data_IF_848520075349
#
_entry.id   IF_848520075349
#
_cell.length_a   1.000
_cell.length_b   1.000
_cell.length_c   1.000
_cell.angle_alpha   90.00
_cell.angle_beta   90.00
_cell.angle_gamma   90.00
#
_symmetry.space_group_name_H-M   'P 1'
#
loop_
_entity.id
_entity.type
_entity.pdbx_description
1 polymer ?
#
# COMPACT_ATOMS: atom_id res chain seq x y z
N UNK A 1 -17.08 95.36 -62.41
CA UNK A 1 -18.12 96.39 -61.78
C UNK A 1 -17.48 97.83 -62.29
N UNK A 2 -18.26 98.47 -62.21
CA UNK A 2 -17.71 100.00 -63.01
C UNK A 2 -17.30 100.98 -61.81
N UNK A 3 -16.77 101.55 -62.19
CA UNK A 3 -16.04 102.54 -60.72
C UNK A 3 -16.65 103.14 -60.25
N UNK A 4 -17.89 103.67 -60.86
CA UNK A 4 -19.75 104.25 -60.36
C UNK A 4 -19.57 103.62 -59.04
N UNK A 5 -20.37 102.35 -59.57
CA UNK A 5 -20.96 101.31 -59.05
C UNK A 5 -19.68 101.35 -57.61
N UNK A 6 -18.54 100.80 -57.70
CA UNK A 6 -17.80 100.61 -56.87
C UNK A 6 -17.60 102.11 -55.56
N UNK A 7 -17.82 103.11 -56.41
CA UNK A 7 -17.67 104.30 -55.64
C UNK A 7 -19.07 104.64 -54.77
N UNK A 8 -20.23 103.95 -55.10
CA UNK A 8 -21.82 104.20 -54.37
C UNK A 8 -21.54 102.85 -53.62
N UNK A 9 -20.90 101.65 -53.84
CA UNK A 9 -20.75 100.50 -53.04
C UNK A 9 -20.23 101.38 -51.54
N UNK A 10 -18.73 102.08 -51.93
CA UNK A 10 -17.77 102.85 -50.50
C UNK A 10 -19.28 103.44 -50.08
N UNK A 11 -19.60 104.45 -50.37
CA UNK A 11 -20.69 105.44 -49.98
C UNK A 11 -21.82 104.57 -48.48
N UNK A 12 -22.70 103.72 -49.20
CA UNK A 12 -23.62 102.97 -48.44
C UNK A 12 -22.65 102.40 -47.49
N UNK A 13 -21.95 101.32 -47.55
CA UNK A 13 -20.81 100.83 -46.82
C UNK A 13 -20.33 101.94 -45.64
N UNK A 14 -20.38 103.04 -45.94
CA UNK A 14 -19.83 103.70 -44.87
C UNK A 14 -20.51 104.58 -44.05
N UNK A 15 -21.95 104.24 -45.15
CA UNK A 15 -23.33 105.29 -44.07
C UNK A 15 -23.73 103.92 -43.34
N UNK A 16 -23.37 102.63 -43.61
CA UNK A 16 -23.85 101.55 -42.59
C UNK A 16 -23.16 101.36 -41.69
N UNK A 17 -21.99 101.68 -41.49
CA UNK A 17 -21.15 101.62 -40.69
C UNK A 17 -21.07 102.69 -39.64
N UNK A 18 -21.63 103.85 -40.21
CA UNK A 18 -22.00 104.84 -39.28
C UNK A 18 -23.00 104.92 -38.21
N UNK A 19 -24.25 104.18 -39.65
CA UNK A 19 -25.56 103.80 -38.20
C UNK A 19 -25.52 102.43 -37.62
N UNK A 20 -24.48 101.84 -37.68
CA UNK A 20 -24.04 100.78 -36.60
C UNK A 20 -23.39 101.18 -35.03
N UNK A 21 -22.12 102.48 -36.07
CA UNK A 21 -21.51 102.87 -34.83
C UNK A 21 -22.76 103.49 -33.82
N UNK A 22 -23.88 104.50 -34.05
CA UNK A 22 -24.86 104.97 -33.75
C UNK A 22 -25.46 104.22 -32.66
N UNK A 23 -26.04 102.94 -33.51
CA UNK A 23 -26.39 101.94 -32.99
C UNK A 23 -25.86 101.41 -31.68
N UNK A 24 -24.22 101.39 -31.45
CA UNK A 24 -23.69 100.19 -30.37
C UNK A 24 -23.52 101.63 -29.24
N UNK A 25 -23.78 103.33 -29.78
CA UNK A 25 -23.95 103.90 -28.66
C UNK A 25 -24.87 103.82 -27.90
N UNK A 26 -25.86 104.18 -28.98
CA UNK A 26 -27.57 104.09 -27.71
C UNK A 26 -27.75 102.75 -27.27
N UNK A 27 -27.10 101.37 -27.49
CA UNK A 27 -27.18 100.54 -26.69
C UNK A 27 -26.28 100.18 -25.45
N UNK A 28 -25.56 100.88 -25.62
CA UNK A 28 -24.59 101.17 -24.50
C UNK A 28 -25.17 101.70 -23.47
N UNK A 29 -26.06 102.79 -23.78
CA UNK A 29 -26.42 103.85 -22.42
C UNK A 29 -28.14 103.12 -22.30
N UNK A 30 -28.13 101.59 -22.91
CA UNK A 30 -29.99 101.63 -22.97
C UNK A 30 -30.22 99.78 -22.09
N UNK A 31 -28.41 99.42 -22.16
CA UNK A 31 -28.61 97.55 -21.49
C UNK A 31 -28.64 97.48 -20.05
N UNK A 32 -28.86 98.38 -19.03
CA UNK A 32 -28.90 97.66 -17.23
C UNK A 32 -30.13 98.32 -17.29
N UNK A 33 -31.16 99.34 -17.70
CA UNK A 33 -32.01 99.48 -17.03
C UNK A 33 -33.55 99.28 -17.96
N UNK A 34 -33.27 99.07 -19.03
CA UNK A 34 -34.54 98.68 -19.94
C UNK A 34 -34.54 97.17 -19.95
N UNK A 35 -33.44 96.11 -19.99
CA UNK A 35 -33.40 94.72 -19.84
C UNK A 35 -34.61 94.10 -18.75
N UNK A 36 -34.25 94.82 -17.49
CA UNK A 36 -34.78 94.32 -16.40
C UNK A 36 -36.24 94.83 -16.62
N UNK A 37 -36.51 95.84 -16.71
CA UNK A 37 -37.97 96.77 -16.35
C UNK A 37 -38.59 96.01 -18.18
N UNK A 38 -38.28 95.87 -18.95
CA UNK A 38 -39.39 94.75 -19.84
C UNK A 38 -39.48 93.72 -19.55
N UNK A 39 -38.68 93.04 -19.06
CA UNK A 39 -38.94 91.32 -18.35
C UNK A 39 -39.84 91.43 -17.90
N UNK A 40 -39.76 92.54 -16.86
CA UNK A 40 -40.78 92.78 -15.73
C UNK A 40 -41.72 93.36 -16.10
N UNK A 41 -41.59 93.86 -17.31
CA UNK A 41 -43.49 94.28 -17.73
C UNK A 41 -43.75 93.05 -19.06
N UNK A 42 -43.14 92.62 -19.11
CA UNK A 42 -43.90 91.20 -20.22
C UNK A 42 -44.16 90.32 -18.91
N UNK A 43 -43.27 89.79 -18.16
CA UNK A 43 -43.78 88.90 -16.60
C UNK A 43 -45.69 89.41 -16.45
N UNK A 44 -45.48 91.00 -15.96
CA UNK A 44 -46.63 91.41 -15.37
C UNK A 44 -47.87 91.37 -16.08
N UNK A 45 -47.57 91.77 -17.58
CA UNK A 45 -48.30 91.45 -18.66
C UNK A 45 -49.27 90.25 -18.79
N UNK A 46 -48.48 89.01 -18.83
CA UNK A 46 -48.56 87.88 -18.59
C UNK A 46 -49.33 86.97 -17.70
N UNK A 47 -48.80 87.97 -16.37
CA UNK A 47 -49.42 87.20 -14.97
C UNK A 47 -50.88 88.03 -15.39
N UNK A 48 -51.36 89.28 -15.84
CA UNK A 48 -52.19 89.88 -16.07
C UNK A 48 -53.51 89.19 -16.94
N UNK A 49 -53.05 89.04 -18.08
CA UNK A 49 -53.72 87.32 -19.18
C UNK A 49 -54.37 86.33 -18.29
N UNK A 50 -52.95 86.01 -17.29
CA UNK A 50 -53.45 84.62 -16.80
C UNK A 50 -54.51 84.66 -15.58
N UNK A 51 -54.83 85.94 -15.22
CA UNK A 51 -55.77 85.83 -14.13
C UNK A 51 -57.24 86.24 -14.90
N UNK A 52 -57.20 87.06 -16.22
CA UNK A 52 -58.29 87.11 -16.86
C UNK A 52 -58.88 85.55 -17.19
N UNK A 53 -58.15 84.67 -18.21
CA UNK A 53 -58.02 83.36 -18.20
C UNK A 53 -58.39 82.75 -17.32
N UNK A 54 -58.59 82.62 -15.87
CA UNK A 54 -58.63 82.38 -14.68
C UNK A 54 -60.05 82.72 -14.06
N UNK A 55 -60.35 83.69 -14.24
CA UNK A 55 -61.65 84.39 -13.87
C UNK A 55 -62.57 83.99 -15.17
N UNK A 56 -62.68 83.66 -16.30
CA UNK A 56 -63.42 83.36 -17.16
C UNK A 56 -63.55 82.36 -16.89
N UNK A 57 -62.32 81.63 -16.39
CA UNK A 57 -62.50 80.03 -16.45
C UNK A 57 -63.86 79.46 -15.48
N UNK A 58 -63.34 80.29 -13.80
CA UNK A 58 -64.32 80.22 -13.12
C UNK A 58 -65.89 80.34 -13.15
N UNK A 59 -65.85 81.45 -13.90
CA UNK A 59 -67.26 82.12 -14.35
C UNK A 59 -68.12 81.09 -15.22
N UNK A 60 -67.00 80.56 -15.96
CA UNK A 60 -67.46 79.70 -16.93
C UNK A 60 -68.21 78.59 -16.94
N UNK A 61 -67.25 77.91 -15.72
CA UNK A 61 -67.41 76.47 -15.18
C UNK A 61 -68.41 76.41 -13.98
N UNK A 62 -68.75 77.96 -12.93
CA UNK A 62 -69.87 78.37 -12.52
C UNK A 62 -70.89 78.36 -13.21
N UNK A 63 -71.14 78.69 -14.32
CA UNK A 63 -72.30 79.13 -15.57
C UNK A 63 -72.48 77.60 -16.26
N UNK A 64 -71.41 76.70 -16.46
CA UNK A 64 -71.63 75.21 -16.86
C UNK A 64 -72.93 74.68 -15.62
N UNK A 65 -72.24 74.85 -14.26
CA UNK A 65 -72.73 74.10 -13.14
C UNK A 65 -74.44 74.68 -12.98
N UNK A 66 -75.08 75.93 -13.04
CA UNK A 66 -75.70 76.08 -13.21
C UNK A 66 -76.86 75.58 -14.51
N UNK A 67 -76.11 75.45 -15.82
CA UNK A 67 -77.36 74.98 -16.74
C UNK A 67 -77.54 73.31 -16.67
N UNK A 68 -78.05 72.88 -15.65
CA UNK A 68 -78.64 71.48 -16.04
C UNK A 68 -80.27 71.38 -16.19
N UNK A 69 -80.25 70.67 -17.03
CA UNK A 69 -81.54 70.24 -17.74
C UNK A 69 -81.80 69.89 -19.03
N UNK A 70 -82.79 69.42 -19.78
CA UNK A 70 -82.76 69.13 -21.32
C UNK A 70 -83.39 70.11 -22.00
N UNK A 71 -83.74 70.99 -21.94
CA UNK A 71 -83.72 72.67 -22.41
C UNK A 71 -83.07 73.40 -22.68
N UNK A 72 -81.83 73.32 -21.77
CA UNK A 72 -80.53 74.33 -21.46
C UNK A 72 -79.23 73.55 -22.82
N UNK A 73 -79.59 72.21 -23.40
CA UNK A 73 -78.52 71.58 -23.65
C UNK A 73 -77.91 72.07 -24.74
N UNK A 74 -78.37 73.27 -25.76
CA UNK A 74 -77.32 73.61 -26.67
C UNK A 74 -76.77 74.73 -25.80
N UNK A 75 -77.17 75.84 -25.33
CA UNK A 75 -76.27 76.43 -24.10
C UNK A 75 -74.95 75.78 -23.50
N UNK A 76 -75.65 74.73 -22.87
CA UNK A 76 -74.64 73.56 -22.19
C UNK A 76 -73.49 72.68 -22.96
N UNK A 77 -73.44 72.99 -24.14
CA UNK A 77 -72.82 72.24 -25.61
C UNK A 77 -72.06 73.15 -25.97
N UNK A 78 -72.38 74.61 -25.90
CA UNK A 78 -71.76 75.70 -26.37
C UNK A 78 -71.06 76.04 -25.20
N UNK A 79 -71.77 76.05 -24.20
CA UNK A 79 -70.75 76.58 -22.69
C UNK A 79 -69.34 75.66 -22.44
N UNK A 80 -69.48 74.29 -22.62
CA UNK A 80 -68.54 73.34 -22.61
C UNK A 80 -67.39 73.49 -23.59
N UNK A 81 -67.85 73.80 -24.96
CA UNK A 81 -66.80 74.24 -25.59
C UNK A 81 -66.08 75.63 -24.98
N UNK A 82 -66.81 76.59 -24.86
CA UNK A 82 -65.77 77.66 -24.40
C UNK A 82 -64.92 77.55 -23.00
N UNK A 83 -65.44 76.59 -22.21
CA UNK A 83 -64.38 76.24 -21.00
C UNK A 83 -63.21 75.24 -21.64
N UNK A 84 -63.21 74.35 -22.18
CA UNK A 84 -62.47 73.75 -23.51
C UNK A 84 -61.63 74.70 -24.15
N UNK A 85 -62.02 75.72 -24.72
CA UNK A 85 -60.80 76.42 -25.00
C UNK A 85 -60.40 77.37 -24.00
N UNK A 86 -60.88 77.83 -23.20
CA UNK A 86 -60.21 78.95 -21.93
C UNK A 86 -59.32 77.95 -21.23
N UNK A 87 -59.37 76.84 -21.33
CA UNK A 87 -59.11 75.62 -20.59
C UNK A 87 -57.35 75.58 -21.22
N UNK A 88 -57.42 75.57 -23.10
CA UNK A 88 -56.30 75.36 -23.41
C UNK A 88 -55.72 76.65 -23.36
N UNK A 89 -56.08 77.84 -23.62
CA UNK A 89 -55.64 78.97 -23.71
C UNK A 89 -55.13 79.27 -21.89
N UNK A 90 -55.63 78.70 -21.12
CA UNK A 90 -54.94 78.77 -19.31
C UNK A 90 -53.65 77.90 -19.44
N UNK A 91 -53.59 76.89 -20.06
CA UNK A 91 -52.41 75.86 -20.23
C UNK A 91 -51.58 76.30 -20.83
N UNK A 92 -51.59 77.18 -22.09
CA UNK A 92 -50.65 77.57 -22.96
C UNK A 92 -50.30 78.93 -22.63
N UNK A 93 -50.99 79.56 -21.44
CA UNK A 93 -50.38 80.60 -20.62
C UNK A 93 -49.33 80.99 -19.70
N UNK A 94 -50.07 79.60 -19.04
CA UNK A 94 -49.27 78.98 -17.76
C UNK A 94 -47.34 78.07 -18.57
N UNK A 95 -47.97 77.45 -19.36
CA UNK A 95 -46.70 77.11 -20.33
C UNK A 95 -45.54 78.34 -20.78
N UNK A 96 -46.08 79.49 -20.93
CA UNK A 96 -45.50 80.34 -21.69
C UNK A 96 -44.88 81.24 -20.61
N UNK A 97 -45.70 81.21 -18.85
CA UNK A 97 -45.38 81.88 -18.21
C UNK A 97 -43.97 80.95 -17.41
N UNK A 98 -44.28 79.82 -17.37
CA UNK A 98 -42.95 78.82 -16.83
C UNK A 98 -41.75 78.37 -17.53
N UNK A 99 -42.25 79.00 -19.00
CA UNK A 99 -41.16 78.93 -19.80
C UNK A 99 -40.12 79.95 -19.52
N UNK A 100 -40.70 81.40 -19.57
CA UNK A 100 -40.13 82.78 -18.91
C UNK A 100 -39.56 82.64 -17.88
N UNK A 101 -39.81 82.08 -16.47
CA UNK A 101 -39.06 81.63 -15.72
C UNK A 101 -38.15 80.44 -15.34
N UNK A 102 -37.80 79.11 -16.30
CA UNK A 102 -37.18 78.59 -16.37
C UNK A 102 -36.47 78.85 -17.69
N UNK A 103 -36.32 79.04 -18.62
CA UNK A 103 -35.63 80.10 -19.85
C UNK A 103 -35.31 81.02 -18.73
N UNK A 104 -34.26 81.13 -17.90
CA UNK A 104 -33.70 82.63 -17.25
C UNK A 104 -32.92 83.30 -18.73
N UNK A 105 -33.33 84.02 -19.63
CA UNK A 105 -33.15 84.39 -20.68
C UNK A 105 -31.53 85.03 -19.91
N UNK A 106 -30.72 84.81 -20.20
CA UNK A 106 -29.40 85.43 -19.79
C UNK A 106 -29.71 86.83 -21.15
N UNK A 107 -30.63 87.95 -20.46
CA UNK A 107 -30.56 89.04 -21.83
C UNK A 107 -29.48 89.54 -21.61
N UNK A 108 -28.34 89.67 -20.25
CA UNK A 108 -26.93 90.04 -20.55
C UNK A 108 -26.10 88.94 -21.45
N UNK A 109 -26.26 87.96 -21.40
CA UNK A 109 -25.11 86.98 -22.67
C UNK A 109 -25.52 87.19 -24.11
N UNK A 110 -27.45 87.47 -24.63
CA UNK A 110 -27.95 88.00 -25.28
C UNK A 110 -27.28 89.53 -26.35
N UNK A 111 -27.26 90.06 -25.12
CA UNK A 111 -26.60 91.55 -25.24
C UNK A 111 -25.69 91.29 -25.78
N UNK A 112 -24.50 90.72 -25.11
CA UNK A 112 -23.26 90.52 -25.03
C UNK A 112 -22.77 89.91 -26.76
N UNK A 113 -23.63 88.76 -26.73
CA UNK A 113 -23.89 88.11 -28.45
C UNK A 113 -24.13 89.03 -29.23
N UNK A 114 -25.36 90.25 -29.09
CA UNK A 114 -25.41 91.17 -30.26
C UNK A 114 -24.25 92.14 -30.48
N UNK A 115 -23.96 92.62 -29.57
CA UNK A 115 -22.64 93.68 -29.37
C UNK A 115 -21.59 92.94 -29.96
N UNK A 116 -21.26 91.30 -29.74
CA UNK A 116 -20.12 90.99 -30.47
C UNK A 116 -20.36 90.72 -32.47
N UNK A 117 -21.57 90.51 -32.72
CA UNK A 117 -21.92 90.03 -33.58
C UNK A 117 -22.40 91.78 -34.38
N UNK A 118 -22.41 92.54 -33.64
CA UNK A 118 -22.70 93.68 -34.20
C UNK A 118 -20.74 94.80 -34.31
N UNK A 119 -19.86 94.42 -33.57
CA UNK A 119 -18.76 94.20 -33.57
C UNK A 119 -18.18 93.65 -34.98
N UNK A 120 -18.29 92.18 -35.03
CA UNK A 120 -17.80 91.51 -36.18
C UNK A 120 -17.78 92.05 -37.53
N UNK A 121 -19.69 91.90 -37.66
CA UNK A 121 -20.00 92.99 -38.81
C UNK A 121 -19.81 94.37 -39.47
N UNK A 122 -19.43 95.26 -38.25
CA UNK A 122 -18.48 96.35 -38.54
C UNK A 122 -17.01 96.21 -38.76
N UNK A 123 -16.59 95.08 -38.14
CA UNK A 123 -15.07 94.83 -38.52
C UNK A 123 -15.19 94.07 -40.46
N UNK A 124 -16.19 93.65 -40.33
CA UNK A 124 -16.56 92.78 -42.13
C UNK A 124 -16.45 94.05 -42.86
N UNK A 125 -17.77 95.22 -42.92
CA UNK A 125 -17.71 95.83 -42.76
C UNK A 125 -16.50 96.77 -43.71
N UNK A 126 -15.59 97.00 -42.95
CA UNK A 126 -14.71 97.99 -42.65
C UNK A 126 -13.61 97.34 -43.62
N UNK A 127 -13.44 96.12 -43.33
CA UNK A 127 -12.81 95.18 -44.46
C UNK A 127 -13.19 95.56 -45.87
N UNK A 128 -14.44 95.79 -45.92
CA UNK A 128 -15.09 95.77 -47.51
C UNK A 128 -14.92 97.08 -47.76
N UNK A 129 -14.92 97.96 -47.03
CA UNK A 129 -14.63 99.45 -47.40
C UNK A 129 -13.15 99.66 -48.23
N UNK A 130 -12.23 99.00 -47.40
CA UNK A 130 -10.68 98.56 -47.06
C UNK A 130 -10.33 98.30 -48.87
N UNK A 131 -10.89 96.39 -48.73
CA UNK A 131 -10.94 95.84 -49.82
C UNK A 131 -11.51 96.69 -51.47
N UNK A 132 -12.94 97.27 -51.44
CA UNK A 132 -13.37 97.81 -52.54
C UNK A 132 -12.60 99.08 -52.70
N UNK A 133 -11.71 100.10 -52.08
CA UNK A 133 -11.33 100.80 -52.47
C UNK A 133 -9.52 100.90 -52.76
N UNK A 134 -8.92 99.66 -53.08
CA UNK A 134 -8.52 99.41 -53.29
C UNK A 134 -8.31 98.80 -55.26
N UNK A 135 -7.31 99.52 -56.38
CA UNK A 135 -7.44 98.96 -57.52
C UNK A 135 -7.66 96.95 -58.22
N UNK A 136 -8.84 96.89 -58.13
CA UNK A 136 -9.05 94.99 -58.01
C UNK A 136 -10.09 94.73 -57.14
N UNK A 137 -10.36 95.77 -56.38
CA UNK A 137 -10.94 95.10 -55.27
C UNK A 137 -12.06 94.67 -55.19
N UNK A 138 -12.72 94.49 -55.58
CA UNK A 138 -14.12 93.49 -56.19
C UNK A 138 -13.32 91.84 -56.29
N UNK A 139 -12.57 91.69 -56.93
CA UNK A 139 -12.07 90.23 -57.05
C UNK A 139 -11.54 89.14 -55.96
N UNK A 140 -10.84 90.59 -55.13
CA UNK A 140 -9.88 90.08 -53.94
C UNK A 140 -10.43 90.05 -53.29
N UNK A 141 -11.96 90.38 -53.32
CA UNK A 141 -13.58 90.30 -51.57
C UNK A 141 -13.82 88.49 -52.46
N UNK A 142 -13.97 88.74 -53.76
CA UNK A 142 -14.62 87.44 -53.68
C UNK A 142 -13.69 86.37 -53.83
N UNK A 143 -12.73 86.22 -54.47
CA UNK A 143 -11.47 84.95 -53.65
C UNK A 143 -11.38 84.90 -52.39
N UNK A 144 -11.57 85.89 -51.54
CA UNK A 144 -12.08 85.61 -49.76
C UNK A 144 -12.79 85.20 -49.40
N UNK A 145 -14.20 85.65 -49.94
CA UNK A 145 -15.40 84.83 -49.69
C UNK A 145 -15.22 83.26 -50.34
N UNK A 146 -14.66 83.00 -51.61
CA UNK A 146 -14.73 81.09 -51.69
C UNK A 146 -13.55 81.19 -51.05
N UNK A 147 -12.72 81.51 -50.32
CA UNK A 147 -11.62 81.02 -49.36
C UNK A 147 -12.18 80.76 -48.20
N UNK A 148 -13.34 81.62 -47.66
CA UNK A 148 -13.92 81.41 -46.17
C UNK A 148 -14.84 80.28 -46.65
N UNK A 149 -15.69 80.48 -48.04
CA UNK A 149 -16.43 78.88 -48.06
C UNK A 149 -16.00 77.92 -47.92
N UNK A 150 -15.06 77.36 -48.72
CA UNK A 150 -13.84 76.20 -48.48
C UNK A 150 -13.54 75.93 -47.17
N UNK A 151 -13.11 77.26 -46.46
CA UNK A 151 -12.47 77.03 -44.39
C UNK A 151 -13.89 76.43 -43.61
N UNK A 152 -15.06 76.43 -44.41
CA UNK A 152 -16.34 76.40 -43.82
C UNK A 152 -16.87 74.67 -43.93
N UNK A 153 -16.69 74.63 -45.35
CA UNK A 153 -16.54 73.01 -45.80
C UNK A 153 -15.36 72.08 -45.24
N UNK A 154 -14.32 72.86 -44.77
CA UNK A 154 -13.22 71.66 -44.15
C UNK A 154 -13.71 71.34 -42.53
N UNK A 155 -13.94 72.87 -42.37
CA UNK A 155 -14.90 73.01 -40.69
C UNK A 155 -15.84 71.50 -40.45
N UNK A 156 -16.76 71.67 -41.13
CA UNK A 156 -17.81 70.79 -41.71
C UNK A 156 -17.31 68.83 -41.73
N UNK A 157 -16.15 69.30 -42.94
CA UNK A 157 -15.63 67.67 -42.60
C UNK A 157 -14.91 67.59 -41.45
N UNK A 158 -14.25 68.33 -40.56
CA UNK A 158 -13.31 68.03 -39.81
C UNK A 158 -14.41 68.00 -38.54
N UNK A 159 -15.48 68.02 -38.08
CA UNK A 159 -16.54 67.99 -37.14
C UNK A 159 -17.11 66.98 -37.28
N UNK A 160 -17.80 66.40 -38.45
CA UNK A 160 -17.88 65.10 -38.86
C UNK A 160 -17.10 64.01 -38.51
N UNK A 161 -15.56 64.10 -39.09
CA UNK A 161 -14.54 63.17 -38.69
C UNK A 161 -14.27 62.96 -37.41
N UNK A 162 -14.10 64.16 -36.24
CA UNK A 162 -14.13 64.44 -35.44
C UNK A 162 -15.21 63.55 -34.13
N UNK A 163 -16.73 63.71 -34.94
CA UNK A 163 -17.81 62.55 -34.44
C UNK A 163 -17.20 61.10 -34.63
N UNK A 164 -17.10 61.04 -35.74
CA UNK A 164 -16.61 59.75 -35.62
C UNK A 164 -15.90 58.95 -34.72
N UNK A 165 -14.41 59.73 -34.80
CA UNK A 165 -13.40 58.97 -33.73
C UNK A 165 -14.12 59.06 -32.80
N UNK A 166 -14.74 60.50 -32.12
CA UNK A 166 -15.34 59.98 -31.08
C UNK A 166 -16.21 59.08 -30.43
N UNK A 167 -17.05 58.65 -31.50
CA UNK A 167 -18.09 57.26 -31.53
C UNK A 167 -17.12 55.99 -31.61
N UNK A 168 -15.99 56.07 -32.21
CA UNK A 168 -15.22 55.13 -31.97
C UNK A 168 -14.42 55.02 -30.68
N UNK A 169 -13.43 55.61 -30.43
CA UNK A 169 -13.39 55.90 -28.95
C UNK A 169 -14.31 55.71 -28.27
N UNK A 170 -15.22 56.11 -28.14
CA UNK A 170 -16.47 55.18 -27.24
C UNK A 170 -16.78 53.80 -27.18
N UNK A 171 -16.65 53.49 -28.63
CA UNK A 171 -16.64 51.96 -28.65
C UNK A 171 -15.47 51.09 -28.57
N UNK A 172 -14.36 51.64 -28.35
CA UNK A 172 -12.81 50.67 -28.19
C UNK A 172 -12.90 50.94 -26.89
N UNK A 173 -13.27 52.06 -26.00
CA UNK A 173 -13.72 52.38 -24.17
C UNK A 173 -14.63 50.96 -24.01
N UNK A 174 -15.40 50.96 -24.61
CA UNK A 174 -16.42 49.96 -23.97
C UNK A 174 -15.97 48.24 -24.43
N UNK A 175 -15.05 48.03 -24.77
CA UNK A 175 -14.56 47.34 -25.54
C UNK A 175 -13.14 46.70 -24.97
N UNK A 176 -12.60 47.44 -24.06
CA UNK A 176 -11.52 47.60 -23.62
C UNK A 176 -12.07 47.19 -22.15
N UNK A 177 -13.03 47.92 -21.64
CA UNK A 177 -13.84 47.63 -20.19
C UNK A 177 -14.57 46.08 -20.40
N UNK A 178 -14.92 45.89 -21.36
CA UNK A 178 -15.73 44.54 -21.57
C UNK A 178 -14.50 43.39 -21.29
N UNK A 179 -13.42 43.25 -21.45
CA UNK A 179 -12.10 42.59 -22.20
C UNK A 179 -11.72 42.38 -20.48
N UNK A 180 -11.72 43.84 -19.99
CA UNK A 180 -11.21 43.44 -18.94
C UNK A 180 -11.99 43.45 -17.78
N UNK A 181 -13.20 43.32 -18.00
CA UNK A 181 -14.13 42.32 -16.71
C UNK A 181 -13.89 41.04 -17.14
N UNK A 182 -13.97 40.34 -18.19
CA UNK A 182 -13.64 39.05 -19.36
C UNK A 182 -12.52 38.55 -18.72
N UNK A 183 -11.06 39.25 -18.26
CA UNK A 183 -9.77 39.03 -17.87
C UNK A 183 -10.13 38.83 -16.32
N UNK A 184 -10.86 39.45 -15.45
CA UNK A 184 -10.88 39.56 -13.78
C UNK A 184 -11.62 38.13 -13.61
N UNK A 185 -12.78 38.16 -14.91
CA UNK A 185 -13.48 36.72 -14.20
C UNK A 185 -12.57 35.33 -14.31
N UNK A 186 -12.09 35.29 -15.89
CA UNK A 186 -10.84 34.38 -15.79
C UNK A 186 -10.03 34.55 -14.47
N UNK A 187 -9.35 35.32 -14.58
CA UNK A 187 -8.34 35.17 -13.40
C UNK A 187 -9.10 34.79 -11.90
N UNK A 188 -9.99 34.89 -11.35
CA UNK A 188 -10.87 34.52 -9.83
C UNK A 188 -11.28 33.12 -10.18
N UNK A 189 -11.90 32.14 -12.05
CA UNK A 189 -12.11 30.97 -11.85
C UNK A 189 -10.75 29.89 -11.59
N UNK A 190 -9.51 30.85 -12.43
CA UNK A 190 -8.25 30.06 -12.65
C UNK A 190 -7.63 30.32 -11.06
N UNK A 191 -7.84 30.93 -10.52
CA UNK A 191 -7.47 31.38 -8.49
C UNK A 191 -8.26 30.28 -7.65
N UNK A 192 -9.87 29.78 -8.45
CA UNK A 192 -10.46 29.03 -7.50
C UNK A 192 -9.74 27.88 -7.96
N UNK A 193 -10.12 27.60 -9.25
CA UNK A 193 -9.33 26.19 -9.30
C UNK A 193 -8.08 25.96 -8.84
N UNK A 194 -6.89 26.73 -8.53
CA UNK A 194 -5.90 26.87 -8.26
C UNK A 194 -6.12 26.84 -6.41
N UNK A 195 -7.31 27.20 -6.12
CA UNK A 195 -7.52 27.13 -4.58
C UNK A 195 -7.63 25.72 -4.39
N UNK A 196 -8.95 24.99 -4.77
CA UNK A 196 -9.21 23.63 -4.76
C UNK A 196 -8.42 22.50 -5.40
N UNK A 197 -7.33 22.89 -6.10
CA UNK A 197 -6.10 21.72 -6.58
C UNK A 197 -5.32 22.10 -5.10
N UNK A 198 -5.56 22.90 -4.36
CA UNK A 198 -4.14 23.00 -3.57
C UNK A 198 -4.91 22.46 -2.56
N UNK A 199 -6.14 22.36 -2.28
CA UNK A 199 -6.89 21.41 -0.98
C UNK A 199 -7.04 20.28 -1.35
N UNK A 200 -7.11 19.31 -2.55
CA UNK A 200 -7.14 18.05 -3.30
C UNK A 200 -5.57 17.61 -2.59
N UNK A 201 -4.74 18.60 -3.09
CA UNK A 201 -3.32 18.05 -2.38
C UNK A 201 -2.93 17.73 -1.30
N UNK A 202 -3.40 18.62 -0.61
CA UNK A 202 -3.30 18.81 1.41
C UNK A 202 -4.01 17.81 1.73
N UNK A 203 -4.97 17.51 1.16
CA UNK A 203 -6.30 16.13 1.46
C UNK A 203 -5.12 14.67 1.36
N UNK A 204 -4.80 14.65 -0.01
CA UNK A 204 -4.04 13.66 -0.34
C UNK A 204 -2.67 13.19 0.67
N UNK A 205 -2.12 14.42 0.36
CA UNK A 205 -0.89 14.75 1.32
C UNK A 205 -1.10 13.74 2.51
N UNK A 206 -1.94 14.86 3.52
CA UNK A 206 -2.49 13.99 4.70
C UNK A 206 -2.59 12.36 5.09
N UNK A 207 -3.42 12.24 3.82
CA UNK A 207 -4.35 10.79 3.74
C UNK A 207 -2.65 10.15 3.40
N UNK A 208 -2.21 9.86 2.58
CA UNK A 208 -0.51 9.45 2.34
C UNK A 208 -0.22 9.39 3.58
N UNK A 209 0.60 10.48 4.01
CA UNK A 209 1.05 10.31 5.85
C UNK A 209 0.23 9.81 6.75
N UNK A 210 -0.98 9.35 6.98
CA UNK A 210 -1.68 9.03 7.57
C UNK A 210 -1.67 7.07 7.33
N UNK A 211 -1.50 6.98 6.34
CA UNK A 211 -1.45 5.31 5.44
C UNK A 211 0.05 4.74 5.97
N UNK A 212 1.11 5.66 5.50
CA UNK A 212 2.18 5.05 5.59
C UNK A 212 2.15 4.86 6.91
N UNK A 213 2.11 6.06 8.21
CA UNK A 213 2.34 6.06 9.13
C UNK A 213 1.32 4.50 10.10
N UNK A 214 0.37 4.51 9.51
CA UNK A 214 -0.58 3.07 10.05
C UNK A 214 0.22 2.18 9.46
N UNK A 215 0.98 2.07 8.37
CA UNK A 215 1.45 1.03 7.91
C UNK A 215 3.10 0.70 8.47
N UNK A 216 3.98 1.90 9.17
CA UNK A 216 4.72 1.58 9.46
C UNK A 216 4.51 1.02 10.49
N UNK A 217 3.29 1.10 11.70
CA UNK A 217 3.24 0.83 12.77
C UNK A 217 2.73 -0.86 12.87
N UNK A 218 1.93 -1.33 11.68
CA UNK A 218 1.75 -2.50 11.50
C UNK A 218 2.55 -3.23 10.97
N UNK A 219 3.70 -2.69 10.57
CA UNK A 219 4.84 -3.19 9.99
C UNK A 219 5.68 -3.40 11.73
N UNK A 220 5.71 -2.46 12.29
CA UNK A 220 6.18 -2.95 13.80
C UNK A 220 5.78 -3.81 14.75
N UNK A 221 4.21 -3.42 14.70
CA UNK A 221 3.58 -4.55 15.36
C UNK A 221 3.67 -5.98 15.03
N UNK A 222 3.96 -5.91 13.97
CA UNK A 222 4.55 -7.57 13.30
C UNK A 222 5.26 -7.86 13.37
N UNK A 223 6.41 -7.01 12.70
CA UNK A 223 8.25 -7.37 13.36
C UNK A 223 7.92 -7.86 14.85
N UNK A 224 7.29 -6.91 16.06
CA UNK A 224 7.76 -7.33 17.46
C UNK A 224 7.10 -8.72 17.66
N UNK A 225 5.75 -9.17 17.23
CA UNK A 225 5.36 -10.25 17.55
C UNK A 225 6.00 -11.37 16.77
N UNK A 226 6.59 -11.24 15.76
CA UNK A 226 7.70 -12.17 15.25
C UNK A 226 8.68 -12.55 16.13
N UNK A 227 9.22 -10.97 16.74
CA UNK A 227 10.37 -11.55 17.52
C UNK A 227 9.83 -12.58 19.03
N UNK A 228 8.95 -11.52 19.31
CA UNK A 228 7.95 -12.26 20.53
C UNK A 228 8.14 -13.74 20.58
N UNK A 229 7.64 -14.23 19.00
CA UNK A 229 7.36 -15.49 18.90
C UNK A 229 9.09 -16.26 18.70
N UNK A 230 9.75 -15.71 17.90
CA UNK A 230 11.05 -16.10 18.27
C UNK A 230 12.09 -16.38 19.40
N UNK A 231 11.90 -15.54 20.04
CA UNK A 231 11.76 -15.46 21.36
C UNK A 231 11.94 -16.76 22.53
N UNK A 232 10.41 -17.23 22.05
CA UNK A 232 9.59 -17.99 22.78
C UNK A 232 10.04 -19.38 22.06
N UNK A 233 9.99 -19.92 20.96
CA UNK A 233 10.80 -20.77 20.37
C UNK A 233 12.06 -21.23 20.72
N UNK A 234 12.71 -19.83 20.76
CA UNK A 234 14.26 -20.31 20.85
C UNK A 234 14.31 -20.53 22.68
N UNK A 235 13.33 -20.15 23.95
CA UNK A 235 13.24 -21.05 24.39
C UNK A 235 13.10 -22.24 25.02
N UNK A 236 12.19 -22.43 24.11
CA UNK A 236 11.53 -23.69 24.01
C UNK A 236 12.50 -24.81 23.83
N UNK A 237 13.68 -24.71 22.45
CA UNK A 237 14.48 -25.18 22.02
C UNK A 237 15.39 -25.41 23.31
N UNK A 238 15.65 -24.27 23.98
CA UNK A 238 17.17 -23.87 24.66
C UNK A 238 16.60 -25.11 26.00
N UNK A 239 15.19 -25.26 26.45
CA UNK A 239 14.89 -25.76 27.78
C UNK A 239 15.13 -27.18 26.94
N UNK A 240 14.73 -27.66 25.75
CA UNK A 240 14.69 -29.08 25.02
C UNK A 240 16.22 -29.49 24.80
N UNK A 241 17.13 -28.16 24.51
CA UNK A 241 17.94 -28.74 24.89
C UNK A 241 19.22 -29.11 26.36
N UNK A 242 18.25 -28.44 27.13
CA UNK A 242 18.98 -28.42 28.40
C UNK A 242 18.35 -30.13 29.00
N UNK A 243 17.37 -30.11 28.68
CA UNK A 243 16.91 -31.68 28.96
C UNK A 243 17.43 -32.71 28.37
N UNK A 244 17.71 -32.31 27.16
CA UNK A 244 18.62 -33.70 26.59
C UNK A 244 19.81 -33.57 27.11
N UNK A 245 20.59 -32.64 27.70
CA UNK A 245 22.42 -32.38 27.99
C UNK A 245 21.64 -32.94 29.12
N UNK A 246 20.57 -33.29 29.82
CA UNK A 246 20.31 -33.99 31.39
C UNK A 246 20.26 -35.48 31.08
N UNK A 247 20.44 -35.60 30.28
CA UNK A 247 19.42 -37.18 29.95
C UNK A 247 21.02 -37.67 29.48
N UNK A 248 21.53 -37.11 28.25
CA UNK A 248 22.34 -37.79 28.08
C UNK A 248 24.02 -37.69 28.86
N UNK A 249 24.01 -37.11 30.09
CA UNK A 249 24.70 -37.04 31.42
C UNK A 249 24.29 -37.80 32.42
N UNK A 250 23.47 -38.28 32.48
CA UNK A 250 22.59 -39.46 33.62
C UNK A 250 23.06 -40.97 33.04
N UNK A 251 22.48 -40.72 31.51
CA UNK A 251 23.07 -41.89 30.68
C UNK A 251 24.97 -42.27 30.79
N UNK A 252 25.67 -41.17 30.74
CA UNK A 252 26.61 -41.64 30.82
C UNK A 252 26.87 -41.77 32.11
N UNK A 253 26.76 -41.15 33.44
CA UNK A 253 27.18 -41.83 34.67
C UNK A 253 26.74 -42.79 34.79
N UNK A 254 25.60 -43.59 34.57
CA UNK A 254 24.91 -44.78 34.65
C UNK A 254 25.95 -45.72 33.54
N UNK A 255 26.40 -45.20 32.36
CA UNK A 255 26.76 -46.48 31.46
C UNK A 255 28.10 -46.34 32.38
N UNK A 256 29.06 -45.29 33.26
CA UNK A 256 30.16 -45.28 33.50
C UNK A 256 30.50 -46.26 34.86
N UNK A 257 28.98 -45.78 35.49
CA UNK A 257 29.12 -46.93 36.62
C UNK A 257 28.90 -48.38 36.12
N UNK A 258 28.24 -48.79 35.03
CA UNK A 258 27.99 -49.89 34.87
C UNK A 258 28.99 -50.44 34.27
N UNK A 259 29.76 -49.82 33.76
CA UNK A 259 30.88 -50.19 33.17
C UNK A 259 31.95 -50.73 34.23
N UNK A 260 32.51 -49.81 35.16
CA UNK A 260 32.70 -50.17 36.24
C UNK A 260 32.35 -51.45 37.45
N UNK A 261 31.32 -51.45 36.99
CA UNK A 261 30.14 -52.93 38.01
C UNK A 261 31.07 -53.93 37.11
N UNK A 262 30.62 -53.92 35.75
CA UNK A 262 31.21 -54.95 34.64
C UNK A 262 32.74 -55.51 35.11
N UNK A 263 33.33 -54.59 34.79
CA UNK A 263 35.19 -54.43 35.23
C UNK A 263 35.49 -55.25 36.54
N UNK A 264 34.47 -54.41 37.67
CA UNK A 264 34.75 -55.59 38.62
C UNK A 264 34.33 -57.17 38.84
N UNK A 265 33.14 -57.29 38.24
CA UNK A 265 33.36 -58.82 37.96
C UNK A 265 33.43 -59.01 37.11
N UNK A 266 34.38 -58.81 36.22
CA UNK A 266 35.62 -59.74 35.30
C UNK A 266 36.36 -59.75 35.90
N UNK A 267 36.94 -58.77 37.28
CA UNK A 267 37.91 -59.22 38.30
C UNK A 267 37.82 -60.22 38.88
N UNK A 268 36.48 -60.12 39.29
CA UNK A 268 35.96 -60.84 40.63
C UNK A 268 35.76 -62.44 39.68
N UNK A 269 35.24 -62.30 38.75
CA UNK A 269 35.56 -63.92 37.84
C UNK A 269 36.62 -64.31 37.39
N UNK A 270 37.47 -63.84 37.37
CA UNK A 270 38.74 -63.94 37.18
C UNK A 270 39.58 -64.65 37.94
N UNK A 271 39.24 -63.59 39.09
CA UNK A 271 39.99 -64.44 40.43
C UNK A 271 39.30 -65.33 40.82
N UNK A 272 38.29 -65.84 41.19
CA UNK A 272 37.39 -67.00 41.41
C UNK A 272 38.18 -68.09 39.78
N UNK A 273 38.02 -67.83 39.38
CA UNK A 273 38.53 -68.70 38.20
C UNK A 273 39.95 -68.65 38.61
N UNK A 274 41.05 -68.37 38.70
CA UNK A 274 41.93 -68.65 38.89
C UNK A 274 42.63 -69.20 40.36
N UNK A 275 41.32 -69.00 41.55
CA UNK A 275 41.24 -69.71 42.99
C UNK A 275 40.62 -71.30 42.21
N UNK A 276 39.66 -71.33 40.89
CA UNK A 276 39.33 -72.40 41.21
C UNK A 276 40.47 -73.41 39.98
N UNK A 277 41.29 -72.62 38.85
CA UNK A 277 42.02 -73.48 38.67
C UNK A 277 43.61 -73.58 39.47
N UNK A 278 43.81 -73.06 40.91
CA UNK A 278 45.07 -73.31 41.68
C UNK A 278 44.17 -74.43 42.60
N UNK A 279 43.21 -74.67 43.11
CA UNK A 279 42.58 -75.37 43.64
C UNK A 279 42.45 -76.53 42.69
N UNK A 280 41.80 -77.06 41.51
CA UNK A 280 41.88 -78.18 40.59
C UNK A 280 43.33 -78.36 40.36
N UNK A 281 44.49 -77.82 40.48
CA UNK A 281 45.81 -78.14 40.33
C UNK A 281 46.26 -78.77 41.32
N UNK A 282 45.93 -78.00 42.45
CA UNK A 282 46.37 -78.78 43.73
C UNK A 282 45.74 -80.09 43.85
N UNK A 283 44.64 -79.99 43.75
CA UNK A 283 44.02 -81.51 43.38
C UNK A 283 44.42 -82.59 42.66
N UNK A 284 45.02 -82.01 41.52
CA UNK A 284 45.68 -82.84 40.71
C UNK A 284 46.58 -83.05 41.14
N UNK A 285 47.19 -81.96 41.57
CA UNK A 285 48.93 -82.82 42.41
C UNK A 285 48.76 -83.92 43.45
N UNK A 286 47.52 -83.59 44.18
CA UNK A 286 47.30 -84.60 45.26
C UNK A 286 46.52 -85.82 45.03
N UNK A 287 45.86 -85.87 43.70
CA UNK A 287 45.27 -87.12 43.10
C UNK A 287 46.51 -87.84 42.91
N UNK A 288 47.55 -87.00 41.89
CA UNK A 288 48.53 -87.95 41.18
C UNK A 288 49.74 -88.31 42.19
N UNK A 289 49.65 -87.83 43.49
CA UNK A 289 50.34 -88.59 44.38
C UNK A 289 49.52 -89.42 45.17
N UNK A 290 48.08 -89.27 45.72
CA UNK A 290 47.77 -90.91 45.48
C UNK A 290 47.75 -91.80 44.62
N UNK A 291 47.78 -91.58 43.60
CA UNK A 291 47.92 -92.63 42.37
C UNK A 291 49.13 -93.05 42.09
N UNK A 292 50.31 -92.51 42.49
CA UNK A 292 51.47 -92.86 42.69
C UNK A 292 52.08 -93.10 44.04
N UNK A 293 50.93 -93.07 45.31
CA UNK A 293 51.01 -94.04 46.01
C UNK A 293 50.37 -95.47 46.16
N UNK A 294 49.43 -95.32 45.07
CA UNK A 294 48.90 -96.55 45.16
C UNK A 294 49.28 -97.28 44.29
N UNK A 295 50.08 -97.03 42.95
CA UNK A 295 50.91 -97.21 42.41
C UNK A 295 52.32 -98.47 42.68
N UNK A 296 52.49 -97.30 44.13
CA UNK A 296 53.79 -98.17 44.65
C UNK A 296 53.00 -99.07 45.73
N UNK A 297 52.22 -98.98 46.15
CA UNK A 297 51.48 -99.91 46.81
C UNK A 297 51.31 -101.19 45.51
N UNK A 298 50.57 -101.06 44.83
CA UNK A 298 50.47 -102.46 44.11
C UNK A 298 51.49 -103.12 43.29
N UNK A 299 53.04 -102.25 42.64
CA UNK A 299 54.31 -102.30 42.76
C UNK A 299 54.74 -103.69 44.15
N UNK A 300 54.62 -102.74 45.24
CA UNK A 300 54.62 -104.07 46.21
C UNK A 300 53.87 -105.38 46.13
N UNK A 301 52.64 -105.20 46.29
CA UNK A 301 51.66 -105.91 46.36
C UNK A 301 51.88 -107.36 45.36
N UNK A 302 52.34 -106.63 43.73
CA UNK A 302 53.31 -107.39 42.71
C UNK A 302 53.83 -108.00 42.79
N UNK A 303 55.43 -107.78 43.55
CA UNK A 303 56.49 -108.55 44.49
C UNK A 303 55.66 -109.20 45.07
N UNK A 304 55.16 -108.88 46.28
CA UNK A 304 54.73 -109.98 47.06
C UNK A 304 54.31 -111.17 46.72
N UNK A 305 53.28 -111.13 45.49
CA UNK A 305 52.54 -112.02 44.64
C UNK A 305 53.57 -112.65 43.63
N UNK A 306 54.87 -112.16 43.22
CA UNK A 306 55.78 -112.63 42.86
C UNK A 306 56.25 -113.45 43.84
N UNK A 307 56.51 -113.19 44.89
CA UNK A 307 57.58 -114.11 46.09
C UNK A 307 56.35 -114.88 46.40
N UNK A 308 55.26 -115.06 46.47
CA UNK A 308 53.96 -115.94 46.66
C UNK A 308 54.13 -116.95 45.45
N UNK A 309 54.30 -116.57 44.30
CA UNK A 309 54.38 -117.48 43.41
C UNK A 309 55.52 -118.41 43.08
N UNK A 310 56.76 -117.61 43.67
CA UNK A 310 57.64 -118.22 43.68
C UNK A 310 57.88 -119.42 44.55
N UNK A 311 57.42 -119.03 45.55
CA UNK A 311 57.31 -119.67 46.78
C UNK A 311 56.40 -121.04 46.19
N UNK A 312 55.26 -120.67 45.78
CA UNK A 312 54.24 -122.36 45.26
C UNK A 312 54.80 -123.32 44.14
N UNK A 313 56.12 -121.94 43.77
CA UNK A 313 56.43 -122.92 42.90
C UNK A 313 57.84 -123.78 43.21
N UNK A 314 58.32 -123.27 44.29
CA UNK A 314 59.05 -124.13 45.19
C UNK A 314 58.65 -125.48 45.45
N UNK A 315 57.58 -125.30 46.05
CA UNK A 315 56.59 -126.31 47.18
C UNK A 315 55.95 -127.29 45.71
N UNK A 316 55.65 -126.94 44.59
CA UNK A 316 54.95 -127.91 43.70
C UNK A 316 55.96 -128.46 43.21
N UNK A 317 57.42 -128.14 42.82
CA UNK A 317 58.61 -128.63 42.56
C UNK A 317 58.82 -129.60 43.93
N UNK A 318 58.90 -129.44 45.38
CA UNK A 318 59.02 -130.26 46.73
C UNK A 318 58.26 -131.33 45.81
N UNK A 319 56.96 -131.34 46.20
CA UNK A 319 55.74 -132.22 45.89
C UNK A 319 56.13 -133.03 44.88
N UNK A 320 56.02 -132.62 43.63
CA UNK A 320 57.35 -133.86 42.36
C UNK A 320 57.90 -134.24 42.88
N UNK A 321 58.87 -134.06 43.22
CA UNK A 321 60.08 -134.75 44.19
C UNK A 321 59.54 -135.72 45.13
N UNK A 322 58.79 -135.64 45.86
CA UNK A 322 58.17 -136.48 46.94
C UNK A 322 56.99 -137.48 46.22
N UNK A 323 56.02 -137.04 45.04
CA UNK A 323 55.64 -138.46 44.35
C UNK A 323 56.39 -139.43 43.07
N UNK A 324 57.73 -138.92 42.72
CA UNK A 324 58.30 -139.56 42.11
C UNK A 324 59.06 -140.40 42.88
N UNK A 325 59.68 -140.18 43.98
CA UNK A 325 59.86 -141.45 44.97
C UNK A 325 59.14 -142.14 45.50
N UNK A 326 57.59 -142.15 46.04
CA UNK A 326 56.47 -143.41 46.05
C UNK A 326 56.00 -143.69 45.05
N UNK A 327 56.58 -143.74 43.61
CA UNK A 327 55.94 -144.44 42.64
C UNK A 327 57.49 -145.64 42.10
N UNK A 328 58.51 -144.78 42.76
CA UNK A 328 59.35 -145.90 42.58
C UNK A 328 59.43 -147.25 43.78
N UNK A 329 58.83 -147.25 45.01
CA UNK A 329 58.52 -148.33 45.93
C UNK A 329 57.30 -148.78 45.62
N UNK A 330 56.21 -148.46 45.07
CA UNK A 330 55.37 -149.06 44.95
C UNK A 330 55.36 -150.26 43.59
N UNK A 331 56.43 -149.82 42.44
CA UNK A 331 56.39 -150.79 41.24
C UNK A 331 57.73 -151.82 41.89
N UNK A 332 58.35 -151.81 43.02
CA UNK A 332 59.06 -153.10 43.81
C UNK A 332 58.41 -153.95 44.24
N UNK A 333 57.14 -153.53 44.99
CA UNK A 333 56.57 -154.70 46.09
C UNK A 333 55.78 -155.24 44.94
N UNK A 334 55.12 -155.04 43.78
CA UNK A 334 54.12 -155.92 42.80
C UNK A 334 55.08 -156.88 42.26
N UNK A 335 56.41 -156.81 41.92
CA UNK A 335 57.00 -157.89 41.77
C UNK A 335 57.54 -158.83 42.37
N UNK A 336 57.50 -158.32 44.14
CA UNK A 336 57.84 -159.53 45.02
C UNK A 336 56.10 -160.35 45.10
N UNK A 337 54.99 -159.63 45.23
CA UNK A 337 53.86 -160.69 44.97
C UNK A 337 53.15 -161.62 43.98
N UNK A 338 53.74 -161.18 42.89
CA UNK A 338 53.44 -162.59 41.37
C UNK A 338 54.38 -163.44 41.54
N UNK A 339 55.71 -163.62 42.31
CA UNK A 339 56.27 -164.63 42.67
C UNK A 339 55.68 -165.81 43.87
N UNK A 340 55.13 -165.39 44.97
CA UNK A 340 54.33 -166.09 45.69
C UNK A 340 53.45 -167.08 45.68
N UNK A 341 52.30 -166.18 44.62
CA UNK A 341 51.32 -166.69 44.35
C UNK A 341 51.45 -167.84 43.13
N UNK A 342 53.08 -168.49 42.44
CA UNK A 342 53.07 -169.36 41.88
C UNK A 342 53.81 -170.70 42.94
N UNK A 343 53.75 -170.31 43.87
CA UNK A 343 54.25 -171.50 44.60
C UNK A 343 53.42 -172.38 45.43
N UNK A 344 51.98 -171.12 45.84
CA UNK A 344 51.13 -171.84 46.60
C UNK A 344 50.03 -172.35 45.95
N UNK A 345 50.10 -172.24 44.60
CA UNK A 345 49.04 -173.14 43.46
C UNK A 345 50.03 -174.33 43.31
N UNK A 346 50.96 -174.69 43.22
CA UNK A 346 51.77 -176.10 43.08
C UNK A 346 51.59 -177.01 44.62
N UNK A 347 51.08 -176.60 45.40
CA UNK A 347 50.91 -177.30 46.70
C UNK A 347 49.42 -177.61 46.93
N UNK A 348 48.33 -177.20 46.36
CA UNK A 348 47.47 -177.40 46.34
C UNK A 348 46.39 -178.61 45.17
N UNK A 349 47.65 -178.65 44.14
CA UNK A 349 47.45 -179.75 43.39
C UNK A 349 47.84 -180.92 43.78
N UNK A 350 48.32 -181.50 44.69
CA UNK A 350 49.54 -182.31 45.24
C UNK A 350 47.59 -183.33 46.51
N UNK A 351 47.16 -182.01 47.30
CA UNK A 351 46.22 -182.84 48.20
C UNK A 351 44.91 -183.11 47.54
N UNK A 352 44.56 -182.49 46.62
CA UNK A 352 43.17 -182.58 45.70
C UNK A 352 42.57 -184.22 44.62
N UNK A 353 44.08 -184.62 44.41
CA UNK A 353 43.73 -185.71 43.42
C UNK A 353 44.17 -187.00 43.84
N UNK A 354 44.30 -187.52 45.26
CA UNK A 354 44.22 -188.56 46.07
C UNK A 354 42.76 -188.68 46.64
N UNK A 355 42.00 -188.34 46.64
CA UNK A 355 40.59 -187.89 46.66
C UNK A 355 39.82 -188.56 45.89
N UNK A 356 40.37 -187.91 44.51
CA UNK A 356 39.42 -188.24 43.37
C UNK A 356 39.52 -189.78 43.07
N UNK A 357 40.89 -190.93 43.61
CA UNK A 357 41.22 -191.78 42.83
C UNK A 357 40.13 -192.52 43.68
N UNK A 358 39.20 -192.10 44.38
CA UNK A 358 38.62 -193.64 45.06
C UNK A 358 37.26 -193.69 44.72
N UNK A 359 36.99 -192.59 44.32
CA UNK A 359 34.69 -192.36 43.63
C UNK A 359 34.72 -192.83 42.25
N UNK A 360 35.47 -192.46 41.21
CA UNK A 360 34.83 -192.27 39.98
C UNK A 360 36.07 -193.70 38.99
N UNK A 361 35.34 -194.78 38.82
CA UNK A 361 36.77 -195.46 37.89
C UNK A 361 36.78 -194.88 36.71
N UNK A 362 38.25 -195.46 36.29
CA UNK A 362 38.63 -195.50 34.94
C UNK A 362 38.35 -195.03 33.77
N UNK A 363 39.85 -194.55 33.04
CA UNK A 363 39.67 -194.65 31.59
C UNK A 363 40.33 -193.86 30.50
N UNK A 364 41.86 -194.08 30.65
CA UNK A 364 42.90 -193.72 29.40
C UNK A 364 42.62 -192.77 28.31
N UNK A 365 43.37 -191.64 28.13
CA UNK A 365 44.28 -191.97 26.41
C UNK A 365 44.27 -190.83 26.04
N UNK A 366 45.84 -189.85 26.04
CA UNK A 366 46.41 -189.51 24.80
C UNK A 366 45.29 -188.63 24.07
N UNK A 367 46.34 -187.69 23.45
CA UNK A 367 47.22 -187.49 22.85
C UNK A 367 47.69 -186.42 22.13
N UNK A 368 49.14 -185.63 22.24
CA UNK A 368 49.37 -185.20 21.46
C UNK A 368 49.23 -183.61 20.91
N UNK A 369 50.12 -182.53 20.96
CA UNK A 369 50.92 -182.00 19.53
C UNK A 369 50.84 -181.06 19.61
N UNK A 370 51.68 -180.11 19.69
CA UNK A 370 52.47 -179.01 18.84
C UNK A 370 52.52 -178.25 18.07
N UNK A 371 53.39 -176.98 18.17
CA UNK A 371 54.08 -176.24 17.08
C UNK A 371 53.39 -174.33 17.58
N UNK A 372 53.79 -173.60 17.28
CA UNK A 372 54.81 -172.93 16.24
C UNK A 372 55.61 -171.68 16.64
N UNK A 373 56.56 -171.46 16.21
CA UNK A 373 56.70 -169.97 15.66
C UNK A 373 56.05 -168.45 16.24
N UNK A 374 56.45 -167.32 16.34
CA UNK A 374 57.39 -166.98 16.30
C UNK A 374 57.74 -165.88 17.26
#
# INVERSE_FOLDING_TARGET
>A
MNQIDQAKLVIILNDTTKRLTLLDRISQTVTDDISSELAGWEISKLLEQQYKLENKYAELVLKRTSLTGIEKKPKLLETQEEVKEVAKMLKDSTKKLTRLFKENPDIEKDAQKVKLDRSQLKEILEDLIELTSQNGGFNKFQQKTTQELENQDQLRRLIQTEKELNQEIKRLTQEQQKEFRDYQIEQQEKNEKIQKLKEELMEKKSQAKLSREYDEKNKRAAADSKIRMQEYQQKLELNKIHELEQKRKTEQQVHEQLRMYLENKEREIKRESEEWANKTRLNGERLDEEISALEEEKQRRLVELEELRTRKQKEALAQKEQEEKELQEIEERKQKELQQIRKDNAIKLIQNEFIEWKEAGGGKKKKKKKKKKA
#
